data_IF_101778594659
#
_entry.id   IF_101778594659
#
_cell.length_a   1.000
_cell.length_b   1.000
_cell.length_c   1.000
_cell.angle_alpha   90.00
_cell.angle_beta   90.00
_cell.angle_gamma   90.00
#
_symmetry.space_group_name_H-M   'P 1'
#
loop_
_entity.id
_entity.type
_entity.pdbx_description
1 polymer ?
#
# COMPACT_ATOMS: atom_id res chain seq x y z
N UNK A 1 26.34 18.36 -5.79
CA UNK A 1 25.47 18.41 -6.21
C UNK A 1 24.85 18.49 -5.00
N UNK A 2 24.23 18.26 -4.91
CA UNK A 2 23.59 17.95 -4.02
C UNK A 2 22.47 16.79 -4.03
N UNK A 3 23.17 16.36 -3.55
CA UNK A 3 22.43 15.60 -3.41
C UNK A 3 21.37 15.35 -2.93
N UNK A 4 20.38 15.73 -3.13
CA UNK A 4 20.00 15.94 -2.44
C UNK A 4 18.61 14.87 -1.98
N UNK A 5 18.45 14.80 -1.06
CA UNK A 5 17.58 13.43 -0.98
C UNK A 5 16.00 13.59 -1.53
N UNK A 6 15.69 12.94 -2.48
CA UNK A 6 14.12 12.98 -2.86
C UNK A 6 13.36 12.89 -1.75
N UNK A 7 12.48 13.70 -1.30
CA UNK A 7 11.33 12.97 0.04
C UNK A 7 10.36 11.84 -0.85
N UNK A 8 10.42 10.61 -0.19
CA UNK A 8 9.52 9.94 -1.00
C UNK A 8 8.03 10.16 -1.07
N UNK A 9 7.63 11.30 -0.40
CA UNK A 9 6.02 11.94 -0.67
C UNK A 9 5.98 12.58 -1.44
N UNK A 10 7.34 12.54 -2.61
CA UNK A 10 6.80 13.18 -3.77
C UNK A 10 7.46 11.38 -5.12
N UNK A 11 7.63 11.03 -4.52
CA UNK A 11 8.02 10.08 -5.12
C UNK A 11 6.62 9.44 -6.02
N UNK A 12 6.14 8.67 -7.33
CA UNK A 12 5.08 8.17 -8.07
C UNK A 12 5.12 7.32 -7.41
N UNK A 13 3.76 6.25 -7.53
CA UNK A 13 3.70 5.23 -6.99
C UNK A 13 4.50 4.02 -7.77
N UNK A 14 4.08 4.14 -9.25
CA UNK A 14 5.43 3.29 -9.68
C UNK A 14 6.64 3.10 -8.92
N UNK A 15 6.82 4.08 -9.06
CA UNK A 15 8.66 4.22 -8.10
C UNK A 15 8.75 2.88 -6.92
N UNK A 16 7.77 3.69 -5.99
CA UNK A 16 7.62 2.77 -5.08
C UNK A 16 7.05 1.83 -5.48
N UNK A 17 6.41 1.18 -5.79
CA UNK A 17 5.99 -0.13 -6.02
C UNK A 17 7.31 -0.72 -6.80
N UNK A 18 8.10 -0.42 -7.66
CA UNK A 18 8.96 -1.39 -7.62
C UNK A 18 10.37 -1.22 -6.53
N UNK A 19 10.46 -0.14 -5.38
CA UNK A 19 11.19 -0.02 -4.66
C UNK A 19 10.68 -1.06 -3.66
N UNK A 20 9.51 -1.32 -3.72
CA UNK A 20 8.80 -1.94 -2.59
C UNK A 20 9.41 -3.47 -2.80
N UNK A 21 9.09 -4.07 -4.32
CA UNK A 21 9.35 -5.05 -4.61
C UNK A 21 10.74 -5.11 -3.99
N UNK A 22 11.68 -4.41 -4.56
CA UNK A 22 12.93 -4.90 -3.74
C UNK A 22 13.31 -4.62 -2.26
N UNK A 23 11.79 -4.84 -1.61
CA UNK A 23 12.63 -4.53 0.02
C UNK A 23 13.34 -3.19 0.50
N UNK A 24 12.40 -2.53 -0.13
CA UNK A 24 12.75 -0.87 0.38
C UNK A 24 11.87 -1.06 1.35
N UNK A 25 11.90 -0.58 2.68
CA UNK A 25 11.64 -0.49 3.98
C UNK A 25 10.61 1.30 3.80
N UNK A 26 11.90 2.08 3.24
CA UNK A 26 10.92 3.42 3.47
C UNK A 26 9.95 3.70 2.83
N UNK A 27 9.94 3.09 1.26
CA UNK A 27 9.01 2.75 0.14
C UNK A 27 7.57 2.18 0.21
N UNK A 28 7.92 1.26 1.84
CA UNK A 28 6.79 0.55 2.27
C UNK A 28 5.98 1.52 2.86
N UNK A 29 6.50 2.16 4.00
CA UNK A 29 6.10 3.29 4.76
C UNK A 29 5.77 4.13 4.43
N UNK A 30 6.16 5.26 2.92
CA UNK A 30 5.40 6.12 2.27
C UNK A 30 4.44 5.77 1.99
N UNK A 31 4.22 4.56 0.90
CA UNK A 31 3.12 3.79 0.39
C UNK A 31 1.65 3.56 1.51
N UNK A 32 2.05 3.20 3.02
CA UNK A 32 0.80 2.77 3.90
C UNK A 32 0.61 4.29 4.26
N UNK A 33 1.74 5.38 4.19
CA UNK A 33 0.73 6.66 4.23
C UNK A 33 0.33 7.41 3.76
N UNK A 34 0.88 6.69 2.66
CA UNK A 34 -0.32 7.35 1.30
C UNK A 34 -1.60 6.78 1.24
N UNK A 35 -1.80 5.58 1.58
CA UNK A 35 -2.96 4.55 0.97
C UNK A 35 -3.64 3.96 2.28
N UNK A 36 -3.31 4.28 3.61
CA UNK A 36 -4.00 3.92 4.30
C UNK A 36 -5.36 4.35 4.59
N UNK A 37 -5.46 5.49 5.15
CA UNK A 37 -6.42 6.17 5.03
C UNK A 37 -7.82 5.75 4.38
N UNK A 38 -7.28 5.79 2.57
CA UNK A 38 -8.36 5.40 1.74
C UNK A 38 -8.82 4.02 2.46
N UNK A 39 -8.27 3.27 2.45
CA UNK A 39 -8.65 1.47 2.21
C UNK A 39 -9.42 2.14 3.19
N UNK A 40 -8.93 2.48 4.82
CA UNK A 40 -9.57 2.42 5.82
C UNK A 40 -11.29 2.69 5.38
N UNK A 41 -11.28 3.82 4.80
CA UNK A 41 -12.57 4.03 4.27
C UNK A 41 -13.39 3.24 3.41
N UNK A 42 -12.38 2.65 2.13
CA UNK A 42 -12.77 1.60 2.00
C UNK A 42 -13.87 0.24 2.94
N UNK A 43 -12.74 -0.09 3.78
CA UNK A 43 -12.86 -1.02 4.13
C UNK A 43 -14.26 -0.98 5.38
N UNK A 44 -14.20 0.24 5.85
CA UNK A 44 -15.62 0.75 6.70
C UNK A 44 -16.79 0.91 5.53
N UNK A 45 -16.53 0.83 4.71
CA UNK A 45 -17.63 0.99 4.31
C UNK A 45 -18.59 0.17 4.06
N UNK A 46 -17.62 -1.46 3.90
CA UNK A 46 -18.12 -2.56 3.67
C UNK A 46 -18.39 -3.46 5.46
N UNK A 47 -17.19 -3.13 6.29
CA UNK A 47 -17.29 -3.68 7.47
C UNK A 47 -18.17 -3.11 8.52
N UNK A 48 -18.54 -1.81 8.30
CA UNK A 48 -19.30 -0.63 9.29
C UNK A 48 -19.02 -1.32 11.11
N UNK A 49 -17.32 -1.48 10.77
CA UNK A 49 -16.60 -1.46 11.94
C UNK A 49 -15.19 -0.96 12.11
N UNK A 50 -14.81 0.03 12.92
CA UNK A 50 -13.55 0.60 13.36
C UNK A 50 -12.46 -0.54 13.15
N UNK A 51 -13.02 -1.13 14.22
CA UNK A 51 -11.60 -2.12 14.56
C UNK A 51 -11.55 -3.11 13.34
N UNK A 52 -12.66 -3.34 12.78
CA UNK A 52 -12.74 -4.59 11.33
C UNK A 52 -11.70 -4.01 10.25
N UNK A 53 -12.43 -2.55 10.08
CA UNK A 53 -11.55 -1.81 9.55
C UNK A 53 -10.14 -1.91 9.04
N UNK A 54 -9.91 -1.42 10.45
CA UNK A 54 -8.52 -1.33 10.36
C UNK A 54 -7.04 -2.64 10.42
N UNK A 55 -8.33 -3.51 10.72
CA UNK A 55 -7.68 -5.08 10.61
C UNK A 55 -7.19 -5.29 9.26
N UNK A 56 -8.32 -4.84 8.82
CA UNK A 56 -8.28 -5.42 6.60
C UNK A 56 -7.29 -4.05 6.30
N UNK A 57 -6.95 -3.11 6.97
CA UNK A 57 -5.63 -2.45 6.35
C UNK A 57 -4.86 -2.76 6.52
N UNK A 58 -4.24 -3.42 8.18
CA UNK A 58 -3.29 -4.40 8.60
C UNK A 58 -3.06 -5.29 7.67
N UNK A 59 -3.62 -6.06 7.37
CA UNK A 59 -3.93 -7.13 6.68
C UNK A 59 -3.26 -6.53 5.16
N UNK A 60 -3.51 -6.13 4.44
CA UNK A 60 -3.49 -5.89 2.89
C UNK A 60 -2.01 -5.57 3.17
N UNK A 61 -1.82 -4.43 3.84
CA UNK A 61 -0.39 -3.90 3.53
C UNK A 61 0.72 -4.99 4.20
N UNK A 62 0.22 -6.16 5.19
CA UNK A 62 1.28 -7.25 5.58
C UNK A 62 1.54 -8.45 4.50
N UNK A 63 -0.17 -8.50 3.46
CA UNK A 63 0.41 -9.05 2.27
C UNK A 63 1.20 -8.30 1.02
N UNK A 64 1.10 -7.33 0.92
CA UNK A 64 1.94 -6.26 0.21
C UNK A 64 3.38 -6.83 0.31
N UNK A 65 3.60 -6.53 1.89
CA UNK A 65 5.25 -6.75 2.36
C UNK A 65 5.64 -8.17 2.06
N UNK A 66 4.78 -9.13 2.63
CA UNK A 66 5.12 -10.62 2.48
C UNK A 66 5.08 -10.94 1.20
N UNK A 67 4.62 -10.53 -0.01
CA UNK A 67 4.55 -10.95 -1.00
C UNK A 67 5.19 -9.81 -2.19
N UNK A 68 5.85 -9.30 -1.90
CA UNK A 68 6.27 -7.94 -2.88
C UNK A 68 7.50 -8.42 -3.82
N UNK A 69 8.35 -9.84 -3.43
CA UNK A 69 8.85 -9.95 -4.58
C UNK A 69 8.37 -10.67 -5.68
N UNK A 70 6.77 -10.96 -5.17
CA UNK A 70 6.19 -11.38 -6.98
C UNK A 70 5.14 -10.54 -7.33
N UNK A 71 5.50 -9.29 -7.11
CA UNK A 71 4.49 -8.66 -7.38
C UNK A 71 4.85 -8.48 -9.45
N UNK A 72 3.59 -8.15 -9.70
CA UNK A 72 3.58 -8.08 -11.26
C UNK A 72 3.47 -7.11 -11.77
N UNK A 73 4.52 -6.46 -12.98
CA UNK A 73 4.71 -5.97 -13.75
C UNK A 73 3.46 -5.52 -14.35
N UNK A 74 3.24 -4.02 -14.25
CA UNK A 74 1.83 -3.40 -14.96
C UNK A 74 1.22 -3.03 -14.42
N UNK A 75 0.69 -3.75 -12.67
CA UNK A 75 -0.09 -3.71 -12.12
C UNK A 75 0.11 -2.41 -11.57
N UNK A 76 -1.00 -1.30 -10.93
CA UNK A 76 -0.36 0.03 -10.15
C UNK A 76 -0.46 -0.26 -8.72
N UNK A 77 -0.19 0.35 -8.11
CA UNK A 77 0.47 0.63 -6.39
C UNK A 77 -1.19 0.17 -6.54
N UNK A 78 -1.59 1.15 -6.26
CA UNK A 78 -3.07 1.90 -6.19
C UNK A 78 -4.07 0.85 -6.39
N UNK A 79 -4.00 0.57 -7.61
CA UNK A 79 -5.05 -0.78 -7.94
C UNK A 79 -4.75 -2.03 -7.29
N UNK A 80 -3.87 -2.50 -6.97
CA UNK A 80 -3.25 -3.77 -5.76
C UNK A 80 -4.24 -3.84 -4.56
N UNK A 81 -3.60 -2.32 -4.34
CA UNK A 81 -4.03 -2.16 -2.66
C UNK A 81 -5.47 -2.05 -2.50
N UNK A 82 -6.13 -1.33 -4.20
CA UNK A 82 -7.58 -1.44 -3.76
C UNK A 82 -8.38 -2.69 -4.04
N UNK A 83 -7.63 -3.72 -5.01
CA UNK A 83 -8.44 -4.48 -5.26
C UNK A 83 -8.07 -5.70 -4.28
N UNK A 84 -6.85 -5.62 -2.96
CA UNK A 84 -6.70 -7.04 -1.74
C UNK A 84 -8.00 -6.21 -1.16
N UNK A 85 -8.03 -4.94 -0.97
CA UNK A 85 -9.29 -4.72 0.13
C UNK A 85 -10.60 -4.73 -0.22
N UNK A 86 -10.96 -4.90 -1.19
CA UNK A 86 -11.90 -5.24 -1.75
C UNK A 86 -12.29 -6.89 -1.09
N UNK A 87 -11.28 -7.48 -2.13
CA UNK A 87 -11.49 -9.33 -2.06
C UNK A 87 -11.27 -9.35 -0.10
N UNK A 88 -10.58 -8.46 0.61
CA UNK A 88 -10.51 -9.05 2.35
C UNK A 88 -12.08 -8.29 2.48
N UNK A 89 -12.66 -8.00 2.59
CA UNK A 89 -13.81 -7.45 2.81
C UNK A 89 -15.14 -8.14 2.25
N UNK A 90 -14.77 -8.37 0.90
CA UNK A 90 -16.17 -9.07 -0.16
C UNK A 90 -16.32 -10.47 0.54
#
# INVERSE_FOLDING_TARGET
>A
MQNKIVPYTNTDDEKLFALIEQGDKRAFTQAYERYHKLLYVLAYRYLMSSDMAEDAVQHVFTRLWEFRSELRVGISLKNYLFTMTKNYVL
#
